data_IF_556655707484
#
_entry.id   IF_556655707484
#
_cell.length_a   1.000
_cell.length_b   1.000
_cell.length_c   1.000
_cell.angle_alpha   90.00
_cell.angle_beta   90.00
_cell.angle_gamma   90.00
#
_symmetry.space_group_name_H-M   'P 1'
#
loop_
_entity.id
_entity.type
_entity.pdbx_description
1 polymer ?
#
# COMPACT_ATOMS: atom_id res chain seq x y z
N UNK A 1 -17.47 22.56 -20.92
CA UNK A 1 -16.69 21.62 -20.02
C UNK A 1 -14.94 21.10 -20.30
N UNK A 2 -14.07 21.67 -19.62
CA UNK A 2 -12.92 21.42 -20.45
C UNK A 2 -13.15 19.75 -20.94
N UNK A 3 -11.70 19.56 -21.77
CA UNK A 3 -11.32 18.41 -21.85
C UNK A 3 -10.74 17.62 -21.03
N UNK A 4 -10.11 18.21 -20.13
CA UNK A 4 -9.58 17.73 -18.62
C UNK A 4 -10.32 16.97 -17.71
N UNK A 5 -11.49 17.82 -17.82
CA UNK A 5 -12.58 17.34 -16.76
C UNK A 5 -13.70 16.44 -16.92
N UNK A 6 -13.28 16.37 -18.61
CA UNK A 6 -13.79 15.29 -19.09
C UNK A 6 -12.98 13.55 -19.18
N UNK A 7 -11.92 13.65 -18.77
CA UNK A 7 -10.78 12.75 -18.79
C UNK A 7 -10.74 12.21 -17.16
N UNK A 8 -10.31 13.24 -16.14
CA UNK A 8 -10.47 12.89 -15.21
C UNK A 8 -11.80 12.22 -14.02
N UNK A 9 -13.02 12.26 -15.37
CA UNK A 9 -14.05 11.39 -14.84
C UNK A 9 -13.84 9.87 -15.35
N UNK A 10 -13.01 9.52 -16.24
CA UNK A 10 -12.84 8.68 -16.85
C UNK A 10 -12.68 7.00 -15.58
N UNK A 11 -13.64 6.49 -15.73
CA UNK A 11 -12.76 5.13 -14.98
C UNK A 11 -11.12 4.72 -14.79
N UNK A 12 -11.25 4.56 -16.27
CA UNK A 12 -9.52 4.85 -16.38
C UNK A 12 -8.77 5.67 -16.20
N UNK A 13 -9.00 6.92 -15.80
CA UNK A 13 -8.16 7.58 -16.00
C UNK A 13 -6.92 7.62 -15.19
N UNK A 14 -7.05 7.52 -14.03
CA UNK A 14 -6.26 6.92 -12.95
C UNK A 14 -4.74 5.76 -13.31
N UNK A 15 -5.65 4.63 -14.22
CA UNK A 15 -5.15 3.55 -14.49
C UNK A 15 -3.90 4.33 -15.65
N UNK A 16 -4.19 4.90 -16.87
CA UNK A 16 -4.31 5.64 -17.50
C UNK A 16 -2.59 6.63 -17.72
N UNK A 17 -2.80 7.53 -16.35
CA UNK A 17 -2.06 8.00 -16.36
C UNK A 17 -0.81 7.20 -15.38
N UNK A 18 -1.30 6.16 -14.48
CA UNK A 18 0.12 5.21 -13.61
C UNK A 18 0.71 4.99 -15.35
N UNK A 19 -0.04 4.32 -16.06
CA UNK A 19 0.48 3.71 -16.92
C UNK A 19 1.69 4.58 -17.75
N UNK A 20 1.37 5.86 -17.99
CA UNK A 20 2.10 6.99 -18.36
C UNK A 20 3.39 7.30 -18.06
N UNK A 21 3.11 7.59 -16.09
CA UNK A 21 4.27 7.76 -15.70
C UNK A 21 5.18 6.43 -15.71
N UNK A 22 4.79 5.20 -15.35
CA UNK A 22 5.87 4.13 -15.46
C UNK A 22 6.13 4.26 -16.86
N UNK A 23 6.00 4.49 -17.69
CA UNK A 23 6.72 4.47 -19.42
C UNK A 23 7.97 5.51 -19.18
N UNK A 24 7.37 6.80 -18.77
CA UNK A 24 8.04 8.20 -18.36
C UNK A 24 9.19 7.84 -17.85
N UNK A 25 9.32 7.12 -16.62
CA UNK A 25 9.83 6.79 -15.63
C UNK A 25 11.25 5.69 -16.19
N UNK A 26 10.51 4.72 -16.93
CA UNK A 26 11.30 4.12 -17.94
C UNK A 26 12.67 4.39 -19.05
N UNK A 27 11.98 5.35 -19.83
CA UNK A 27 12.24 6.40 -20.17
C UNK A 27 13.90 7.25 -19.64
N UNK A 28 13.33 7.93 -18.56
CA UNK A 28 14.43 8.85 -18.06
C UNK A 28 15.24 7.75 -17.17
N UNK A 29 15.26 6.43 -16.57
CA UNK A 29 16.10 5.81 -16.20
C UNK A 29 16.73 4.98 -16.52
N UNK A 30 16.69 4.61 -18.32
CA UNK A 30 17.73 4.35 -19.22
C UNK A 30 18.51 5.62 -20.21
N UNK A 31 18.00 6.69 -19.55
CA UNK A 31 18.65 8.09 -20.80
C UNK A 31 19.58 8.20 -20.28
N UNK A 32 20.12 9.51 -20.66
CA UNK A 32 21.16 10.48 -20.14
C UNK A 32 20.81 11.11 -18.87
N UNK A 33 19.40 11.14 -18.58
CA UNK A 33 18.44 11.94 -17.44
C UNK A 33 18.83 10.86 -16.07
N UNK A 34 19.39 9.71 -16.33
CA UNK A 34 19.28 8.85 -14.68
C UNK A 34 19.62 9.13 -13.77
N UNK A 35 21.11 9.61 -13.68
CA UNK A 35 21.96 10.20 -12.81
C UNK A 35 21.05 11.90 -12.49
N UNK A 36 20.66 12.76 -12.82
CA UNK A 36 19.38 13.63 -12.40
C UNK A 36 18.83 13.24 -11.87
N UNK A 37 18.14 11.93 -12.52
CA UNK A 37 16.27 11.57 -11.40
C UNK A 37 17.10 10.92 -10.43
N UNK A 38 18.54 10.22 -10.38
CA UNK A 38 18.95 9.45 -9.01
C UNK A 38 19.16 10.52 -8.09
N UNK A 39 19.79 11.59 -8.01
CA UNK A 39 20.20 12.89 -7.84
C UNK A 39 18.93 13.45 -6.82
N UNK A 40 17.53 13.34 -7.62
CA UNK A 40 16.45 14.53 -7.32
C UNK A 40 16.21 13.38 -6.09
N UNK A 41 16.19 12.12 -6.35
CA UNK A 41 15.29 10.86 -5.41
C UNK A 41 16.48 11.09 -3.93
N UNK A 42 17.72 11.17 -4.14
CA UNK A 42 18.29 10.76 -2.89
C UNK A 42 18.45 12.20 -1.97
N UNK A 43 18.20 13.12 -2.78
CA UNK A 43 18.10 14.87 -2.24
C UNK A 43 17.16 14.43 -0.74
N UNK A 44 18.04 15.06 0.31
CA UNK A 44 17.67 14.88 1.66
C UNK A 44 16.51 16.14 1.71
N UNK A 45 15.32 15.81 2.29
CA UNK A 45 14.15 16.34 3.14
C UNK A 45 14.24 16.42 4.64
N UNK A 46 14.25 17.31 5.43
CA UNK A 46 13.92 17.13 6.79
C UNK A 46 13.02 17.80 7.31
N UNK A 47 12.07 17.11 8.30
CA UNK A 47 11.14 18.09 8.67
C UNK A 47 11.35 18.09 10.53
N UNK A 48 11.90 18.93 11.09
CA UNK A 48 12.49 19.14 12.25
C UNK A 48 11.24 20.08 13.44
N UNK A 49 10.96 19.55 14.41
CA UNK A 49 10.15 20.38 15.06
C UNK A 49 10.77 19.66 16.69
N UNK A 50 11.62 20.94 17.04
CA UNK A 50 12.12 20.39 18.15
C UNK A 50 13.27 19.35 18.48
N UNK A 51 12.58 18.29 19.22
CA UNK A 51 13.67 17.11 19.61
C UNK A 51 13.28 15.85 18.46
N UNK A 52 12.27 16.30 17.49
CA UNK A 52 11.68 15.33 17.09
C UNK A 52 12.63 16.00 15.30
N UNK A 53 12.99 14.97 14.80
CA UNK A 53 13.58 15.11 13.76
C UNK A 53 14.01 13.80 12.67
N UNK A 54 12.64 14.44 11.53
CA UNK A 54 12.53 13.31 10.42
C UNK A 54 13.34 13.81 9.38
N UNK A 55 14.47 13.35 9.21
CA UNK A 55 15.72 13.32 7.86
C UNK A 55 16.14 12.32 6.88
N UNK A 56 15.50 12.00 5.40
CA UNK A 56 14.95 11.28 4.94
C UNK A 56 15.51 11.81 3.77
N UNK A 57 16.00 11.10 2.68
CA UNK A 57 15.57 10.78 1.16
C UNK A 57 14.68 11.27 0.65
N UNK A 58 14.48 11.79 -0.14
CA UNK A 58 12.58 12.04 -1.18
C UNK A 58 12.31 11.01 -1.30
N UNK A 59 13.29 9.79 -1.89
CA UNK A 59 12.80 8.43 -2.26
C UNK A 59 12.15 7.60 -0.89
N UNK A 60 12.62 7.63 0.25
CA UNK A 60 12.12 6.98 0.80
C UNK A 60 10.79 8.03 1.88
N UNK A 61 10.96 9.08 2.00
CA UNK A 61 9.18 10.05 1.52
C UNK A 61 8.39 9.35 1.06
N UNK A 62 8.55 9.19 0.03
CA UNK A 62 7.69 8.73 -1.07
C UNK A 62 7.05 7.12 -0.37
N UNK A 63 8.51 6.24 -0.34
CA UNK A 63 8.30 4.87 0.52
C UNK A 63 7.61 4.94 1.64
N UNK A 64 7.70 5.55 2.40
CA UNK A 64 7.04 5.61 3.97
C UNK A 64 6.13 6.43 4.11
N UNK A 65 5.87 7.24 3.75
CA UNK A 65 4.55 8.39 3.51
C UNK A 65 3.49 8.02 2.80
N UNK A 66 4.50 8.18 1.19
CA UNK A 66 2.52 8.26 0.49
C UNK A 66 2.27 6.63 0.19
N UNK A 67 3.28 5.78 0.54
CA UNK A 67 2.54 4.45 0.57
C UNK A 67 1.91 4.59 1.91
N UNK A 68 2.44 5.16 2.78
CA UNK A 68 1.22 4.30 4.23
C UNK A 68 -0.21 5.11 3.52
N UNK A 69 -0.04 6.07 2.84
CA UNK A 69 -1.53 6.79 2.26
C UNK A 69 -2.41 5.55 1.37
N UNK A 70 -1.73 5.27 0.74
CA UNK A 70 -1.89 4.32 -0.05
C UNK A 70 -2.55 2.48 1.02
N UNK A 71 -1.44 2.53 1.87
CA UNK A 71 -2.43 1.51 2.42
C UNK A 71 -3.25 1.45 3.52
N UNK A 72 -3.83 3.02 3.95
CA UNK A 72 -4.52 3.62 4.18
C UNK A 72 -6.03 3.29 3.42
N UNK A 73 -5.60 4.10 2.23
CA UNK A 73 -6.73 3.84 1.24
C UNK A 73 -7.08 2.03 0.44
N UNK A 74 -5.98 1.52 0.52
CA UNK A 74 -6.84 -0.49 0.51
C UNK A 74 -6.90 -0.73 1.61
N UNK A 75 -6.69 -0.22 2.84
CA UNK A 75 -6.69 -0.72 3.96
C UNK A 75 -8.62 -0.79 4.37
N UNK A 76 -8.84 0.84 3.90
CA UNK A 76 -10.34 1.41 4.12
C UNK A 76 -11.27 0.49 2.97
N UNK A 77 -11.19 -0.19 1.46
CA UNK A 77 -11.74 -0.90 0.59
C UNK A 77 -11.59 -2.38 1.52
N UNK A 78 -10.72 -2.90 1.42
CA UNK A 78 -10.21 -4.33 2.30
C UNK A 78 -11.28 -4.43 3.22
N UNK A 79 -11.94 -3.31 4.33
CA UNK A 79 -12.69 -2.91 5.11
C UNK A 79 -13.79 -3.26 5.14
N UNK A 80 -14.00 -2.45 3.83
CA UNK A 80 -15.63 -2.77 3.30
C UNK A 80 -16.47 -3.83 2.26
N UNK A 81 -14.88 -4.33 1.45
CA UNK A 81 -15.14 -5.09 1.14
C UNK A 81 -15.80 -6.74 2.04
N UNK A 82 -14.97 -6.87 3.00
CA UNK A 82 -14.85 -8.13 3.80
C UNK A 82 -16.06 -7.89 5.34
N UNK A 83 -16.63 -6.57 4.83
CA UNK A 83 -17.64 -6.48 5.98
C UNK A 83 -18.99 -6.12 5.18
N UNK A 84 -18.73 -6.03 3.86
CA UNK A 84 -19.92 -4.95 3.04
C UNK A 84 -20.32 -5.84 1.81
N UNK A 85 -18.73 -6.31 1.24
CA UNK A 85 -18.81 -6.96 -0.20
C UNK A 85 -18.86 -8.02 -0.80
N UNK A 86 -17.93 -8.37 -1.69
CA UNK A 86 -18.10 -9.77 -2.41
C UNK A 86 -17.62 -9.97 -1.01
N UNK A 87 -16.36 -10.33 -0.65
CA UNK A 87 -15.23 -11.01 0.26
C UNK A 87 -16.67 -11.44 2.12
N UNK A 88 -17.76 -11.03 1.92
CA UNK A 88 -18.20 -10.75 3.08
C UNK A 88 -18.72 -12.37 3.02
N UNK A 89 -19.23 -12.94 1.58
CA UNK A 89 -19.22 -14.50 1.92
C UNK A 89 -18.27 -15.04 1.61
N UNK A 90 -18.27 -16.33 2.42
CA UNK A 90 -16.90 -17.56 2.56
C UNK A 90 -16.57 -18.25 0.82
N UNK A 91 -18.03 -18.67 0.35
CA UNK A 91 -17.66 -19.02 -0.98
C UNK A 91 -17.14 -18.39 -1.77
N UNK A 92 -17.03 -16.97 -2.29
CA UNK A 92 -16.97 -16.03 -3.00
C UNK A 92 -15.41 -15.90 -2.49
N UNK A 93 -14.75 -16.02 -1.61
CA UNK A 93 -13.52 -15.95 -0.87
C UNK A 93 -12.78 -16.84 -1.35
N UNK A 94 -13.15 -18.41 -1.72
CA UNK A 94 -12.20 -19.49 -2.08
C UNK A 94 -11.42 -19.27 -2.79
N UNK A 95 -11.87 -18.78 -4.31
CA UNK A 95 -11.53 -18.59 -5.52
C UNK A 95 -10.49 -17.90 -5.31
N UNK A 96 -10.49 -16.90 -4.84
CA UNK A 96 -9.74 -15.44 -5.23
C UNK A 96 -8.40 -15.78 -3.65
N UNK A 97 -8.38 -16.29 -2.76
CA UNK A 97 -7.65 -16.95 -2.07
C UNK A 97 -6.39 -18.01 -2.16
N UNK A 98 -7.76 -19.23 -3.24
CA UNK A 98 -6.51 -20.16 -3.55
C UNK A 98 -5.89 -19.44 -5.16
N UNK A 99 -6.16 -18.57 -5.57
CA UNK A 99 -5.65 -18.15 -6.47
C UNK A 99 -4.59 -16.62 -6.23
N UNK A 100 -4.52 -16.45 -5.17
CA UNK A 100 -3.72 -15.33 -4.48
C UNK A 100 -2.65 -16.18 -3.83
N UNK A 101 -2.47 -17.38 -3.28
CA UNK A 101 -1.89 -18.45 -2.76
C UNK A 101 -1.00 -18.43 -3.68
N UNK A 102 -1.33 -19.16 -5.01
CA UNK A 102 -0.76 -19.45 -6.02
C UNK A 102 0.22 -18.46 -6.94
N UNK A 103 -0.57 -17.21 -6.90
CA UNK A 103 -0.17 -16.48 -7.56
C UNK A 103 1.17 -15.56 -6.47
N UNK A 104 1.23 -15.84 -5.29
CA UNK A 104 2.50 -15.76 -4.51
C UNK A 104 3.39 -16.42 -4.03
N UNK A 105 3.02 -17.47 -4.02
CA UNK A 105 3.78 -19.19 -3.76
C UNK A 105 4.80 -19.01 -5.11
N UNK A 106 4.12 -19.15 -6.20
CA UNK A 106 4.69 -20.25 -7.45
C UNK A 106 5.86 -18.82 -7.84
N UNK A 107 5.95 -17.48 -7.96
CA UNK A 107 6.62 -16.73 -8.23
C UNK A 107 7.89 -16.26 -6.71
N UNK A 108 7.69 -16.64 -5.55
CA UNK A 108 8.27 -16.96 -4.50
C UNK A 108 9.60 -17.99 -4.92
N UNK A 109 8.61 -19.25 -4.86
CA UNK A 109 9.75 -20.34 -5.31
C UNK A 109 10.59 -20.47 -6.80
N UNK A 110 9.90 -20.16 -7.79
CA UNK A 110 10.68 -19.48 -8.76
C UNK A 110 11.89 -18.49 -8.84
N UNK A 111 11.80 -17.38 -7.76
CA UNK A 111 13.05 -16.32 -7.88
C UNK A 111 13.56 -17.33 -6.66
N UNK A 112 13.41 -18.30 -5.89
CA UNK A 112 14.19 -18.76 -4.48
C UNK A 112 15.52 -19.42 -5.15
N UNK A 113 14.63 -20.83 -6.31
CA UNK A 113 15.59 -21.91 -7.00
C UNK A 113 16.04 -21.00 -8.18
N UNK A 114 15.90 -19.92 -8.91
CA UNK A 114 17.02 -19.55 -9.44
C UNK A 114 18.70 -18.86 -9.19
N UNK A 115 17.48 -18.55 -7.66
CA UNK A 115 19.11 -17.32 -6.48
C UNK A 115 19.42 -18.03 -5.67
N UNK A 116 19.59 -19.45 -5.51
CA UNK A 116 19.63 -20.24 -4.73
C UNK A 116 21.95 -20.17 -4.35
N UNK A 117 21.96 -19.84 -5.08
CA UNK A 117 23.42 -19.60 -4.89
C UNK A 117 23.74 -18.01 -4.48
N UNK A 118 22.90 -17.62 -4.04
CA UNK A 118 23.06 -15.83 -3.78
C UNK A 118 22.13 -15.47 -2.48
N UNK A 119 23.01 -15.24 -1.47
CA UNK A 119 22.18 -15.10 -0.14
C UNK A 119 21.44 -13.87 -0.50
N UNK A 120 22.69 -12.80 -0.54
CA UNK A 120 22.07 -11.40 -0.64
C UNK A 120 20.69 -11.30 -2.29
N UNK A 121 20.86 -12.19 -3.11
CA UNK A 121 19.24 -12.30 -3.91
C UNK A 121 18.32 -12.49 -3.22
N UNK A 122 18.68 -13.77 -2.56
CA UNK A 122 17.66 -14.51 -2.09
C UNK A 122 16.55 -13.93 -0.61
N UNK A 123 17.05 -12.44 -0.56
CA UNK A 123 16.47 -11.31 0.34
C UNK A 123 15.23 -11.28 -0.49
N UNK A 124 15.41 -11.23 -1.64
CA UNK A 124 14.25 -10.31 -2.60
C UNK A 124 13.32 -11.06 -2.64
N UNK A 125 12.86 -12.33 -2.48
CA UNK A 125 12.67 -13.53 -2.57
C UNK A 125 11.09 -13.40 -2.88
N UNK A 126 10.53 -12.32 -2.11
CA UNK A 126 8.91 -11.35 -2.26
C UNK A 126 9.07 -10.67 -3.33
N UNK A 127 9.80 -9.53 -3.75
CA UNK A 127 9.51 -8.96 -4.66
C UNK A 127 8.91 -9.46 -6.11
N UNK A 128 9.36 -10.13 -6.67
CA UNK A 128 7.91 -10.34 -7.73
C UNK A 128 6.57 -11.36 -7.16
N UNK A 129 6.44 -11.20 -6.01
CA UNK A 129 5.15 -11.64 -5.22
C UNK A 129 3.86 -10.88 -5.36
N UNK A 130 4.50 -9.35 -5.30
CA UNK A 130 3.58 -7.94 -4.72
C UNK A 130 3.06 -8.00 -6.50
N UNK A 131 1.70 -7.48 -6.53
CA UNK A 131 0.42 -7.21 -7.65
C UNK A 131 -0.10 -5.50 -7.34
N UNK A 132 0.58 -4.57 -8.38
CA UNK A 132 -0.12 -3.57 -8.58
C UNK A 132 -1.66 -3.47 -8.95
N UNK A 133 -2.14 -3.40 -7.49
CA UNK A 133 -4.07 -2.99 -7.79
C UNK A 133 -4.31 -2.23 -8.79
N UNK A 134 -3.37 -1.08 -8.42
CA UNK A 134 -4.02 0.55 -9.15
C UNK A 134 -3.56 0.14 -10.87
N UNK A 135 -2.28 -0.60 -11.25
CA UNK A 135 -1.88 -0.83 -12.18
C UNK A 135 -2.95 -1.87 -13.26
N UNK A 136 -3.05 -2.88 -12.37
CA UNK A 136 -4.13 -3.88 -12.75
C UNK A 136 -5.76 -4.07 -13.72
N UNK A 137 -5.88 -2.68 -12.29
CA UNK A 137 -7.34 -2.07 -12.68
C UNK A 137 -7.03 -1.31 -13.76
N UNK A 138 -6.26 -0.56 -13.75
CA UNK A 138 -5.90 0.78 -14.58
C UNK A 138 -6.00 -0.17 -15.77
N UNK A 139 -5.40 -1.22 -16.38
CA UNK A 139 -5.61 -1.71 -17.55
C UNK A 139 -6.20 -2.45 -18.17
N UNK A 140 -7.33 -3.40 -16.95
CA UNK A 140 -8.16 -3.69 -17.06
C UNK A 140 -9.73 -2.62 -17.77
N UNK A 141 -9.62 -1.02 -16.97
CA UNK A 141 -10.64 -0.49 -17.03
C UNK A 141 -10.60 -0.06 -18.57
N UNK A 142 -9.55 -0.22 -19.71
CA UNK A 142 -9.02 0.11 -20.81
C UNK A 142 -10.11 -0.53 -21.73
N UNK A 143 -10.28 -1.69 -21.28
CA UNK A 143 -10.82 -2.69 -22.64
C UNK A 143 -12.31 -2.20 -21.99
N UNK A 144 -12.96 -1.78 -20.87
CA UNK A 144 -14.58 -1.09 -20.99
C UNK A 144 -14.87 -2.17 -20.33
N UNK A 145 -16.46 -1.82 -21.32
CA UNK A 145 -17.26 -3.10 -20.95
C UNK A 145 -17.07 -4.27 -21.72
N UNK A 146 -16.29 -4.08 -22.49
CA UNK A 146 -15.70 -6.13 -23.10
C UNK A 146 -15.90 -7.19 -21.89
N UNK A 147 -15.28 -6.59 -20.79
CA UNK A 147 -14.79 -7.60 -19.26
C UNK A 147 -16.15 -7.51 -18.83
N UNK A 148 -16.51 -8.82 -18.29
CA UNK A 148 -17.42 -9.07 -17.11
C UNK A 148 -17.15 -8.62 -15.84
N UNK A 149 -18.33 -7.56 -14.96
CA UNK A 149 -17.74 -7.61 -14.12
C UNK A 149 -17.58 -8.65 -13.09
N UNK A 150 -17.80 -9.77 -12.90
CA UNK A 150 -17.16 -10.73 -12.52
C UNK A 150 -15.44 -10.94 -12.31
N UNK A 151 -15.08 -11.04 -13.68
CA UNK A 151 -13.27 -10.75 -13.63
C UNK A 151 -12.95 -9.78 -12.52
N UNK A 152 -13.29 -8.27 -13.25
CA UNK A 152 -13.36 -7.35 -12.39
C UNK A 152 -13.01 -7.51 -11.07
N UNK A 153 -13.90 -8.16 -10.60
CA UNK A 153 -14.29 -8.00 -9.10
C UNK A 153 -13.59 -9.10 -8.86
N UNK A 154 -13.27 -10.23 -9.12
CA UNK A 154 -12.33 -11.65 -9.05
C UNK A 154 -10.67 -10.91 -9.11
N UNK A 155 -10.36 -9.93 -9.90
CA UNK A 155 -8.99 -9.60 -10.10
C UNK A 155 -8.54 -8.35 -8.59
N UNK A 156 -9.90 -7.57 -8.58
CA UNK A 156 -10.01 -6.45 -7.16
C UNK A 156 -9.56 -7.55 -5.44
N UNK A 157 -10.43 -8.58 -5.89
CA UNK A 157 -10.27 -9.85 -4.51
C UNK A 157 -9.08 -10.21 -4.53
N UNK A 158 -8.47 -10.96 -5.46
CA UNK A 158 -7.14 -11.18 -5.84
C UNK A 158 -5.95 -10.56 -5.18
N UNK A 159 -6.15 -8.83 -5.79
CA UNK A 159 -5.61 -8.30 -5.24
C UNK A 159 -5.17 -7.67 -3.89
N UNK A 160 -6.47 -7.52 -3.42
CA UNK A 160 -6.54 -6.98 -2.51
C UNK A 160 -5.92 -8.24 -1.16
N UNK A 161 -6.11 -9.71 -1.77
CA UNK A 161 -5.46 -10.49 -0.56
C UNK A 161 -3.84 -10.65 -0.73
N UNK A 162 -3.31 -10.71 -2.32
CA UNK A 162 -2.26 -10.13 -2.39
C UNK A 162 -1.56 -8.99 -1.51
N UNK A 163 -2.01 -7.64 -1.39
CA UNK A 163 -1.65 -7.28 -0.95
C UNK A 163 -1.67 -6.89 0.99
N UNK A 164 -2.57 -7.89 0.84
CA UNK A 164 -2.82 -8.07 3.02
C UNK A 164 -1.08 -9.43 3.11
N UNK A 165 -1.42 -10.11 2.13
CA UNK A 165 0.12 -11.16 2.16
C UNK A 165 1.17 -10.52 2.26
N UNK A 166 1.69 -9.24 1.25
CA UNK A 166 2.47 -8.67 1.11
C UNK A 166 2.93 -7.96 2.46
N UNK A 167 2.15 -7.14 3.21
CA UNK A 167 1.98 -6.62 4.25
C UNK A 167 2.41 -7.45 5.70
N UNK A 168 1.84 -8.31 5.21
CA UNK A 168 2.31 -9.53 6.29
C UNK A 168 3.70 -10.30 6.37
N UNK A 169 4.17 -10.34 5.11
CA UNK A 169 6.10 -10.71 4.68
C UNK A 169 6.40 -9.43 5.32
N UNK A 170 6.43 -8.22 4.77
CA UNK A 170 7.29 -7.29 4.96
C UNK A 170 7.18 -6.75 6.62
N UNK A 171 6.44 -6.93 7.16
CA UNK A 171 5.91 -7.14 8.62
C UNK A 171 7.00 -8.48 9.36
N UNK A 172 7.33 -9.56 8.79
CA UNK A 172 7.95 -10.26 9.34
C UNK A 172 9.29 -10.77 8.69
N UNK A 173 9.21 -10.50 7.69
CA UNK A 173 10.98 -10.72 7.39
C UNK A 173 11.71 -9.12 6.97
N UNK A 174 10.72 -7.97 6.61
CA UNK A 174 11.80 -6.93 6.54
C UNK A 174 11.57 -6.19 7.38
N UNK A 175 11.55 -6.44 8.45
CA UNK A 175 11.31 -5.19 10.09
C UNK A 175 13.32 -5.78 10.28
N UNK A 176 13.48 -4.70 10.89
CA UNK A 176 15.02 -4.18 10.91
C UNK A 176 14.82 -3.92 12.89
N UNK A 177 15.99 -3.71 13.54
CA UNK A 177 16.56 -3.02 14.91
C UNK A 177 14.87 -2.56 15.16
N UNK A 178 14.44 -3.19 16.11
CA UNK A 178 13.03 -2.79 17.38
C UNK A 178 13.65 -1.77 18.08
N UNK A 179 12.79 -0.50 18.16
CA UNK A 179 12.56 0.27 19.27
C UNK A 179 12.00 0.16 20.24
N UNK A 180 11.89 -0.58 21.30
CA UNK A 180 10.58 -0.66 21.99
C UNK A 180 9.68 0.83 22.43
N UNK A 181 10.42 1.64 22.56
CA UNK A 181 10.30 3.18 22.94
C UNK A 181 8.45 3.36 22.12
N UNK A 182 9.63 3.38 20.46
CA UNK A 182 8.74 4.11 19.49
C UNK A 182 7.66 3.04 19.31
N UNK A 183 7.56 1.59 19.85
CA UNK A 183 6.83 0.51 19.39
C UNK A 183 5.33 1.25 21.06
N UNK A 184 6.06 1.48 22.18
CA UNK A 184 4.86 1.65 22.90
C UNK A 184 4.21 3.21 22.43
N UNK A 185 4.52 3.93 21.88
CA UNK A 185 4.40 5.04 21.32
C UNK A 185 3.02 3.88 20.56
N UNK A 186 3.83 3.56 19.39
CA UNK A 186 2.84 3.25 18.79
C UNK A 186 1.82 2.49 19.13
N UNK A 187 1.74 1.49 20.50
CA UNK A 187 0.86 0.93 20.76
C UNK A 187 -0.43 1.90 21.69
N UNK A 188 0.13 2.49 22.46
CA UNK A 188 -0.68 3.89 23.17
C UNK A 188 -1.61 4.55 21.99
N UNK A 189 -1.46 4.58 20.32
CA UNK A 189 -2.02 5.33 19.79
C UNK A 189 -3.10 4.33 18.77
N UNK A 190 -2.83 3.02 19.10
CA UNK A 190 -3.15 2.21 18.45
C UNK A 190 -4.46 1.68 19.55
N UNK A 191 -4.46 2.14 20.87
CA UNK A 191 -4.98 1.54 21.82
C UNK A 191 -6.56 3.00 22.01
N UNK A 192 -5.79 4.14 21.91
CA UNK A 192 -6.67 5.30 21.39
C UNK A 192 -7.28 5.42 19.88
N UNK A 193 -7.03 5.20 19.10
CA UNK A 193 -7.89 4.60 18.05
C UNK A 193 -8.72 3.54 18.35
N UNK A 194 -8.81 2.80 19.27
CA UNK A 194 -9.60 1.81 19.10
C UNK A 194 -10.93 2.33 19.88
N UNK A 195 -10.60 2.76 21.12
CA UNK A 195 -11.14 3.94 22.13
C UNK A 195 -11.83 5.20 21.22
N UNK A 196 -11.45 5.48 20.16
CA UNK A 196 -12.52 6.82 19.65
C UNK A 196 -13.39 5.77 18.82
N UNK A 197 -12.89 4.29 18.42
CA UNK A 197 -13.75 3.63 17.70
C UNK A 197 -14.73 2.98 18.33
N UNK A 198 -15.09 2.76 19.30
CA UNK A 198 -15.66 2.24 20.68
C UNK A 198 -16.49 3.68 20.75
N UNK A 199 -16.05 4.61 20.84
CA UNK A 199 -17.13 5.68 21.45
C UNK A 199 -17.99 6.69 20.22
N UNK A 200 -17.20 5.81 19.02
CA UNK A 200 -18.17 6.20 17.90
C UNK A 200 -18.05 7.57 17.53
N UNK A 201 -16.45 8.18 17.90
CA UNK A 201 -16.26 9.34 17.22
C UNK A 201 -16.35 9.22 15.67
N UNK A 202 -16.73 10.12 15.29
CA UNK A 202 -17.40 10.68 13.46
C UNK A 202 -16.77 11.68 12.88
N UNK A 203 -15.50 11.96 13.52
CA UNK A 203 -14.36 12.60 12.71
C UNK A 203 -13.03 12.41 12.37
N UNK A 204 -13.29 12.08 10.97
CA UNK A 204 -12.04 11.78 10.00
C UNK A 204 -10.73 12.44 10.73
N UNK A 205 -10.69 13.69 10.60
CA UNK A 205 -9.65 14.48 11.38
C UNK A 205 -9.06 13.75 12.56
N UNK A 206 -9.48 13.41 13.75
CA UNK A 206 -9.13 12.66 14.46
C UNK A 206 -8.63 11.59 14.56
N UNK A 207 -8.88 10.62 14.13
CA UNK A 207 -8.34 9.57 13.32
C UNK A 207 -6.90 9.66 12.58
N UNK A 208 -7.30 10.29 11.78
CA UNK A 208 -5.99 11.17 11.17
C UNK A 208 -4.94 12.00 11.57
N UNK A 209 -4.84 12.50 12.86
CA UNK A 209 -3.86 13.14 13.21
C UNK A 209 -3.49 12.05 14.70
N UNK A 210 -4.17 11.11 14.80
CA UNK A 210 -3.49 9.86 15.63
C UNK A 210 -2.69 9.13 15.02
N UNK A 211 -3.30 8.73 13.85
CA UNK A 211 -2.46 7.73 12.47
C UNK A 211 -1.53 8.81 12.14
N UNK A 212 -1.24 10.08 11.98
CA UNK A 212 0.36 10.43 12.14
C UNK A 212 1.37 10.34 12.99
N UNK A 213 0.75 10.07 14.19
CA UNK A 213 1.55 9.95 15.73
C UNK A 213 1.82 8.76 15.38
N UNK A 214 0.78 7.56 15.22
CA UNK A 214 1.44 6.07 14.66
C UNK A 214 2.24 6.07 13.61
N UNK A 215 2.18 6.72 12.54
CA UNK A 215 3.09 6.38 11.80
C UNK A 215 4.51 7.21 11.64
N UNK A 216 4.62 8.18 12.78
CA UNK A 216 5.96 8.62 13.07
C UNK A 216 6.79 7.46 14.12
N UNK A 217 5.89 7.30 15.18
CA UNK A 217 6.56 6.38 16.07
C UNK A 217 6.73 4.82 15.43
N UNK A 218 6.06 3.98 14.23
CA UNK A 218 6.43 3.52 13.48
C UNK A 218 7.66 3.52 12.87
N UNK A 219 7.03 4.36 11.77
CA UNK A 219 9.03 5.23 11.19
C UNK A 219 10.24 5.01 11.93
N UNK A 220 10.19 4.93 13.41
CA UNK A 220 11.22 5.12 14.25
C UNK A 220 11.15 4.17 15.51
N UNK A 221 9.94 3.22 14.76
CA UNK A 221 10.32 1.64 15.46
C UNK A 221 11.22 0.33 14.85
N UNK A 222 11.50 1.12 13.46
CA UNK A 222 12.48 0.14 12.51
C UNK A 222 11.06 -0.58 12.15
N UNK A 223 9.81 -1.12 12.54
CA UNK A 223 8.30 -1.63 11.81
C UNK A 223 8.62 -0.71 10.13
N UNK A 224 7.81 -1.14 9.38
CA UNK A 224 7.49 -0.37 8.09
C UNK A 224 6.78 0.18 8.59
N UNK A 225 7.01 1.80 7.90
CA UNK A 225 5.91 2.72 8.31
C UNK A 225 4.38 2.72 7.89
N UNK A 226 4.39 1.82 6.68
CA UNK A 226 3.21 1.58 5.42
C UNK A 226 2.32 0.77 6.57
N UNK A 227 2.11 0.05 7.45
CA UNK A 227 1.67 -0.60 8.39
C UNK A 227 0.50 0.50 8.85
N UNK A 228 1.44 1.61 9.19
CA UNK A 228 0.15 2.56 10.18
C UNK A 228 -0.67 2.84 9.55
N UNK A 229 -0.94 3.30 7.76
CA UNK A 229 -1.99 3.19 7.25
C UNK A 229 -3.07 2.10 7.32
N UNK A 230 -2.65 0.98 7.29
CA UNK A 230 -3.36 -0.24 7.29
C UNK A 230 -4.25 -0.14 8.81
N UNK A 231 -3.55 0.10 10.02
CA UNK A 231 -4.06 -0.06 11.21
C UNK A 231 -4.81 0.78 11.70
N UNK A 232 -4.80 2.56 10.62
CA UNK A 232 -5.69 3.38 10.83
C UNK A 232 -7.01 2.96 10.09
N UNK A 233 -6.87 2.55 8.68
CA UNK A 233 -7.93 2.11 8.14
C UNK A 233 -9.02 1.11 8.65
N UNK A 234 -8.70 0.12 9.94
CA UNK A 234 -8.89 -0.86 10.43
C UNK A 234 -9.88 -0.40 11.46
N UNK A 235 -8.81 1.14 11.97
CA UNK A 235 -9.44 1.82 13.19
C UNK A 235 -11.02 2.52 12.77
N UNK A 236 -10.77 3.30 11.25
CA UNK A 236 -11.67 4.32 11.01
C UNK A 236 -13.47 3.36 10.97
N UNK A 237 -14.15 3.65 11.41
CA UNK A 237 -15.83 3.17 11.05
C UNK A 237 -16.47 3.22 10.00
N UNK A 238 -17.25 1.97 9.54
CA UNK A 238 -17.64 2.25 8.26
C UNK A 238 -18.74 3.04 7.88
N UNK A 239 -19.23 3.80 8.90
CA UNK A 239 -20.21 4.76 8.59
C UNK A 239 -19.18 6.12 7.98
N UNK A 240 -18.09 6.00 8.54
CA UNK A 240 -17.14 7.27 7.46
C UNK A 240 -16.38 6.95 5.97
N UNK A 241 -16.39 5.72 5.92
CA UNK A 241 -16.14 5.37 4.19
C UNK A 241 -17.14 5.67 3.50
N UNK A 242 -16.93 6.28 2.79
CA UNK A 242 -17.62 6.78 1.37
C UNK A 242 -17.14 6.59 0.15
N UNK A 243 -16.31 5.59 0.13
CA UNK A 243 -15.60 5.06 -1.27
C UNK A 243 -16.38 4.64 -1.94
#
# INVERSE_FOLDING_TARGET
>A
MNALRRFIRLEAAGGILLFLAAILAMIIANSPWAPYMSAVLNERAAVIVGPLAIDKSILLWINDGLMAVFFLLIGLELKREVLRGELSQFSNLVMPLVAAIGGFALPAVIFALINSGDETALRGWAIPTATDIAFALGVLSLFGSRIPLAVKVFLASLAIIDDLAAIVVIALFYTSELSIHALMIASAGIVMLAVMNLMNVTRIAAYMIVGVVIWIAVLKSGVHATLAGVIVAMAIPLSLIHI
#
